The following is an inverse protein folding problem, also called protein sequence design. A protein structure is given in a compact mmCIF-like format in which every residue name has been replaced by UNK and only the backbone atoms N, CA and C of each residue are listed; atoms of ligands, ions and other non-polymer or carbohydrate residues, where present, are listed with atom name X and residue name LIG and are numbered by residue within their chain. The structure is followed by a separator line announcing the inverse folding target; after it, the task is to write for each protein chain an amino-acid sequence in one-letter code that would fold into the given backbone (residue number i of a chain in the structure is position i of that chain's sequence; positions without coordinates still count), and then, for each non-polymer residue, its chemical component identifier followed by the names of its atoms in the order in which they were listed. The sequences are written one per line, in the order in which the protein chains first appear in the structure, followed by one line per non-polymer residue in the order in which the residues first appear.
data_IF_460286840592
#
_entry.id   IF_460286840592
#
_cell.length_a   1.000
_cell.length_b   1.000
_cell.length_c   1.000
_cell.angle_alpha   90.00
_cell.angle_beta   90.00
_cell.angle_gamma   90.00
#
_symmetry.space_group_name_H-M   'P 1'
#
loop_
_entity.id
_entity.type
_entity.pdbx_description
1 polymer ?
#
# COMPACT_ATOMS: atom_id res chain seq x y z
N UNK A 1 32.00 -32.03 -27.20
CA UNK A 1 31.08 -31.14 -27.47
C UNK A 1 29.79 -31.35 -27.70
N UNK A 2 29.69 -32.68 -28.16
CA UNK A 2 28.33 -32.64 -28.59
C UNK A 2 27.28 -33.44 -27.44
N UNK A 3 27.60 -34.23 -26.10
CA UNK A 3 27.07 -34.32 -25.18
C UNK A 3 26.75 -33.67 -24.16
N UNK A 4 27.21 -32.36 -24.19
CA UNK A 4 27.03 -31.23 -23.39
C UNK A 4 26.09 -30.49 -24.10
N UNK A 5 25.81 -30.06 -25.46
CA UNK A 5 24.95 -29.90 -26.22
C UNK A 5 23.56 -30.40 -25.88
N UNK A 6 23.52 -31.75 -26.03
CA UNK A 6 22.65 -32.72 -25.45
C UNK A 6 21.71 -32.69 -24.50
N UNK A 7 22.66 -32.29 -23.05
CA UNK A 7 22.37 -31.89 -21.86
C UNK A 7 21.77 -31.07 -21.68
N UNK A 8 22.18 -29.84 -22.31
CA UNK A 8 21.39 -28.44 -22.29
C UNK A 8 20.56 -28.30 -22.85
N UNK A 9 20.11 -28.66 -23.99
CA UNK A 9 18.82 -28.48 -24.40
C UNK A 9 17.63 -29.39 -23.91
N UNK A 10 18.14 -30.87 -23.32
CA UNK A 10 17.18 -31.10 -22.30
C UNK A 10 16.97 -30.56 -21.06
N UNK A 11 17.49 -30.04 -20.46
CA UNK A 11 17.50 -28.98 -19.08
C UNK A 11 16.94 -27.47 -19.56
N UNK A 12 17.08 -27.31 -21.17
CA UNK A 12 16.73 -25.52 -21.21
C UNK A 12 15.54 -25.47 -20.91
N UNK A 13 14.40 -26.18 -21.29
CA UNK A 13 13.13 -25.96 -21.00
C UNK A 13 13.42 -25.92 -19.38
N UNK A 14 13.45 -26.64 -17.89
CA UNK A 14 13.15 -27.02 -17.75
C UNK A 14 13.83 -25.55 -16.89
N UNK A 15 15.48 -25.26 -16.90
CA UNK A 15 15.83 -23.84 -16.80
C UNK A 15 14.90 -23.16 -16.75
N UNK A 16 14.14 -22.68 -17.83
CA UNK A 16 13.26 -21.40 -18.45
C UNK A 16 12.43 -21.26 -17.52
N UNK A 17 11.31 -22.71 -17.37
CA UNK A 17 10.39 -22.86 -16.89
C UNK A 17 10.30 -22.37 -15.23
N UNK A 18 11.62 -22.66 -14.70
CA UNK A 18 11.93 -21.83 -13.36
C UNK A 18 12.55 -21.10 -13.54
N UNK A 19 13.24 -20.38 -14.07
CA UNK A 19 13.14 -18.88 -14.45
C UNK A 19 11.88 -18.22 -14.24
N UNK A 20 11.31 -18.28 -14.77
CA UNK A 20 10.06 -17.59 -14.92
C UNK A 20 8.95 -17.84 -14.18
N UNK A 21 8.98 -18.95 -13.37
CA UNK A 21 8.30 -19.33 -12.19
C UNK A 21 8.70 -18.47 -11.17
N UNK A 22 10.53 -18.45 -11.08
CA UNK A 22 11.17 -17.41 -9.75
C UNK A 22 10.40 -16.07 -10.22
N UNK A 23 10.31 -15.08 -11.50
CA UNK A 23 10.09 -13.70 -11.83
C UNK A 23 8.27 -13.82 -11.64
N UNK A 24 7.64 -14.53 -11.92
CA UNK A 24 6.32 -14.82 -11.55
C UNK A 24 5.56 -15.00 -10.07
N UNK A 25 6.65 -15.47 -9.45
CA UNK A 25 6.25 -15.56 -8.39
C UNK A 25 6.59 -13.91 -7.60
N UNK A 26 7.86 -13.27 -7.58
CA UNK A 26 8.43 -12.03 -6.79
C UNK A 26 7.50 -11.15 -7.87
N UNK A 27 7.21 -11.47 -9.10
CA UNK A 27 6.10 -10.06 -9.39
C UNK A 27 4.47 -10.22 -8.78
N UNK A 28 4.17 -10.80 -8.25
CA UNK A 28 2.99 -11.79 -7.96
C UNK A 28 3.20 -10.75 -6.06
N UNK A 29 4.32 -11.20 -5.10
CA UNK A 29 4.42 -11.14 -3.87
C UNK A 29 4.62 -8.85 -4.13
N UNK A 30 5.27 -8.72 -5.14
CA UNK A 30 4.98 -7.34 -5.48
C UNK A 30 3.34 -6.36 -5.18
N UNK A 31 3.16 -7.06 -6.25
CA UNK A 31 1.61 -7.03 -6.61
C UNK A 31 0.83 -6.70 -5.62
N UNK A 32 1.14 -7.38 -4.30
CA UNK A 32 0.15 -7.44 -3.10
C UNK A 32 0.19 -6.17 -2.27
N UNK A 33 -0.86 -5.56 -1.95
CA UNK A 33 -0.75 -4.70 -0.90
C UNK A 33 -0.12 -4.56 0.53
N UNK A 34 -0.09 -4.10 1.37
CA UNK A 34 1.23 -3.71 2.36
C UNK A 34 0.14 -4.52 3.50
N UNK A 35 0.30 -5.16 4.08
CA UNK A 35 -0.70 -5.88 5.31
C UNK A 35 -0.94 -4.97 6.29
N UNK A 36 -2.33 -4.13 6.32
CA UNK A 36 -2.74 -3.35 7.28
C UNK A 36 -2.99 -3.55 8.64
N UNK A 37 -2.58 -3.03 9.85
CA UNK A 37 -3.41 -2.93 10.91
C UNK A 37 -4.50 -2.85 10.85
N UNK A 38 -5.68 -3.92 10.85
CA UNK A 38 -7.04 -3.62 10.87
C UNK A 38 -7.63 -2.54 11.83
N UNK A 39 -7.94 -2.13 13.06
CA UNK A 39 -7.65 -1.45 13.90
C UNK A 39 -7.60 0.30 13.79
N UNK A 40 -6.16 -0.21 13.73
CA UNK A 40 -5.41 1.15 13.38
C UNK A 40 -5.78 2.07 11.99
N UNK A 41 -6.01 0.74 11.00
CA UNK A 41 -6.46 1.36 9.63
C UNK A 41 -7.89 2.06 9.36
N UNK A 42 -8.55 1.07 9.87
CA UNK A 42 -9.70 1.63 10.36
C UNK A 42 -10.47 2.71 10.63
N UNK A 43 -9.80 3.24 12.04
CA UNK A 43 -9.79 4.71 12.79
C UNK A 43 -8.95 5.90 11.74
N UNK A 44 -7.76 5.54 11.20
CA UNK A 44 -7.37 6.42 10.55
C UNK A 44 -8.43 6.75 8.92
N UNK A 45 -8.78 5.87 8.69
CA UNK A 45 -8.85 6.23 6.83
C UNK A 45 -10.72 7.08 7.01
N UNK A 46 -10.96 6.86 8.43
CA UNK A 46 -12.41 7.92 8.64
C UNK A 46 -12.23 9.12 8.38
N UNK A 47 -10.83 9.49 8.78
CA UNK A 47 -10.30 10.92 8.58
C UNK A 47 -9.48 11.61 7.23
N UNK A 48 -9.00 10.44 6.54
CA UNK A 48 -8.21 10.29 5.48
C UNK A 48 -8.98 11.38 4.23
N UNK A 49 -8.59 11.89 3.53
CA UNK A 49 -9.56 12.96 2.44
C UNK A 49 -9.66 11.64 1.31
N UNK A 50 -8.89 10.73 0.96
CA UNK A 50 -8.29 10.12 -0.66
C UNK A 50 -9.55 8.58 -0.26
N UNK A 51 -10.36 7.97 -1.25
CA UNK A 51 -10.99 7.04 -1.27
C UNK A 51 -11.21 6.88 -2.67
N UNK A 52 -11.43 5.38 -3.08
CA UNK A 52 -11.85 5.09 -4.42
C UNK A 52 -13.37 4.79 -5.14
N UNK A 53 -13.27 5.26 -6.03
CA UNK A 53 -14.45 5.92 -6.65
C UNK A 53 -14.97 5.04 -7.97
N UNK A 54 -15.94 4.72 -7.90
CA UNK A 54 -16.37 3.46 -8.88
C UNK A 54 -16.99 4.22 -10.16
N UNK A 55 -16.49 3.97 -11.58
CA UNK A 55 -16.90 4.65 -12.74
C UNK A 55 -17.40 3.33 -13.79
N UNK A 56 -17.61 3.64 -14.71
CA UNK A 56 -18.53 3.13 -15.65
C UNK A 56 -17.12 2.32 -16.43
N UNK A 57 -15.94 3.53 -16.41
CA UNK A 57 -14.79 2.79 -17.31
C UNK A 57 -13.54 2.01 -15.99
N UNK A 58 -13.90 2.05 -14.82
CA UNK A 58 -13.22 1.10 -13.48
C UNK A 58 -13.12 2.08 -12.85
N UNK A 59 -11.97 1.99 -12.01
CA UNK A 59 -11.91 2.72 -10.45
C UNK A 59 -10.95 4.23 -10.91
N UNK A 60 -11.12 4.79 -9.85
CA UNK A 60 -10.80 5.94 -9.73
C UNK A 60 -10.08 6.78 -8.25
N UNK A 61 -9.22 7.39 -8.11
CA UNK A 61 -9.21 8.26 -6.75
C UNK A 61 -9.62 9.27 -6.85
N UNK A 62 -10.35 10.04 -5.58
CA UNK A 62 -11.08 11.00 -5.51
C UNK A 62 -10.37 11.95 -3.58
N UNK A 63 -10.90 13.22 -3.36
CA UNK A 63 -10.47 13.77 -2.57
C UNK A 63 -11.55 13.92 -1.89
N UNK A 64 -11.98 13.96 -0.34
CA UNK A 64 -13.26 14.76 -0.42
C UNK A 64 -13.24 15.80 -0.24
N UNK A 65 -11.80 16.55 -0.01
CA UNK A 65 -11.76 17.68 0.33
C UNK A 65 -11.45 18.50 -0.75
N UNK A 66 -10.53 18.09 -2.30
CA UNK A 66 -10.85 18.42 -3.49
C UNK A 66 -11.15 18.10 -4.13
N UNK A 67 -12.77 18.69 -4.62
CA UNK A 67 -13.09 18.13 -5.74
C UNK A 67 -12.57 18.14 -7.45
N UNK A 68 -11.49 18.65 -7.04
CA UNK A 68 -10.90 18.64 -8.97
C UNK A 68 -9.47 17.55 -8.71
N UNK A 69 -9.53 17.06 -7.44
CA UNK A 69 -8.52 15.76 -7.39
C UNK A 69 -9.50 14.49 -8.41
N UNK A 70 -8.85 14.21 -9.03
CA UNK A 70 -8.84 12.63 -9.31
C UNK A 70 -7.77 12.47 -10.08
N UNK A 71 -7.42 11.06 -9.78
CA UNK A 71 -6.17 10.00 -10.62
C UNK A 71 -7.39 8.82 -11.28
N UNK A 72 -6.23 8.34 -11.98
CA UNK A 72 -7.16 7.26 -12.67
C UNK A 72 -6.26 6.50 -13.18
N UNK A 73 -5.53 5.44 -11.97
CA UNK A 73 -4.65 4.38 -12.12
C UNK A 73 -4.87 3.64 -13.10
N UNK A 74 -4.03 2.60 -13.40
CA UNK A 74 -4.46 1.13 -14.12
C UNK A 74 -4.66 0.65 -12.74
N UNK A 75 -6.21 -0.59 -12.61
CA UNK A 75 -6.55 -1.22 -11.79
C UNK A 75 -5.10 -2.18 -11.07
N UNK A 76 -4.55 -2.36 -11.75
CA UNK A 76 -2.94 -3.23 -10.92
C UNK A 76 -2.24 -2.19 -10.27
N UNK A 77 -2.25 -1.16 -10.00
CA UNK A 77 -1.81 0.57 -9.17
C UNK A 77 -2.57 0.93 -8.40
N UNK A 78 -3.66 1.05 -8.21
CA UNK A 78 -4.73 1.60 -7.82
C UNK A 78 -4.70 1.45 -6.10
N UNK A 79 -4.30 0.66 -5.61
CA UNK A 79 -4.68 0.11 -4.47
C UNK A 79 -3.10 0.49 -3.69
N UNK A 80 -1.88 0.74 -4.65
CA UNK A 80 -0.28 1.15 -4.32
C UNK A 80 -0.79 2.30 -4.07
N UNK A 81 -1.59 3.33 -5.06
CA UNK A 81 -1.48 4.98 -5.12
C UNK A 81 -2.66 5.08 -4.10
N UNK A 82 -3.30 4.58 -4.05
CA UNK A 82 -3.82 4.77 -2.54
C UNK A 82 -3.72 5.01 -1.29
N UNK A 83 -2.65 3.70 -1.32
CA UNK A 83 -1.28 3.86 -0.32
C UNK A 83 -0.53 5.02 0.18
N UNK A 84 0.22 5.15 -1.35
CA UNK A 84 0.71 6.32 -1.51
C UNK A 84 0.63 7.24 -0.81
N UNK A 85 -0.38 7.81 -1.06
CA UNK A 85 -1.43 9.71 -0.99
C UNK A 85 -2.07 9.03 0.54
N UNK A 86 -2.53 7.96 0.98
CA UNK A 86 -2.89 7.98 2.65
C UNK A 86 -1.91 8.12 3.19
N UNK A 87 -0.35 7.40 2.92
CA UNK A 87 1.26 7.64 3.64
C UNK A 87 1.70 9.14 3.78
N UNK A 88 1.75 9.78 2.66
CA UNK A 88 1.92 11.28 2.42
C UNK A 88 1.41 11.70 3.68
N UNK A 89 -0.30 11.51 3.54
CA UNK A 89 -1.18 12.43 4.22
C UNK A 89 -0.94 11.98 5.69
N UNK A 90 -0.34 10.67 5.95
CA UNK A 90 0.22 10.73 7.46
C UNK A 90 1.26 11.32 7.91
N UNK A 91 1.80 11.52 7.24
CA UNK A 91 3.05 12.21 7.68
C UNK A 91 2.55 13.44 8.13
N UNK A 92 1.82 13.99 7.50
CA UNK A 92 1.61 15.80 7.62
C UNK A 92 0.21 15.70 8.92
N UNK A 93 -0.31 14.45 9.06
CA UNK A 93 -2.11 14.39 9.99
C UNK A 93 -1.71 13.89 11.16
N UNK A 94 -1.10 12.97 11.16
CA UNK A 94 -0.35 11.90 12.13
C UNK A 94 0.56 12.19 12.84
N UNK A 95 0.49 12.21 14.24
CA UNK A 95 1.60 12.45 15.01
C UNK A 95 0.84 11.31 16.26
N UNK A 96 2.45 10.54 16.61
CA UNK A 96 2.45 9.15 17.62
C UNK A 96 2.91 10.32 18.76
N UNK A 97 2.44 10.24 20.14
CA UNK A 97 2.86 10.48 21.87
C UNK A 97 2.54 9.19 22.39
N UNK A 98 3.42 9.20 23.44
CA UNK A 98 2.87 8.06 24.57
C UNK A 98 1.80 6.84 23.85
N UNK A 99 2.08 6.32 23.09
CA UNK A 99 1.26 5.44 22.43
C UNK A 99 0.26 5.54 22.18
N UNK A 100 -0.54 6.69 21.84
CA UNK A 100 -1.77 7.85 21.75
C UNK A 100 -1.51 8.29 19.91
N UNK A 101 -2.25 7.74 18.96
CA UNK A 101 -2.34 8.34 17.84
C UNK A 101 -3.31 9.89 17.98
N UNK A 102 -2.81 11.09 17.42
CA UNK A 102 -3.64 11.82 17.36
C UNK A 102 -3.47 12.69 15.62
N UNK A 103 -4.46 12.63 15.29
CA UNK A 103 -4.95 12.92 14.21
C UNK A 103 -5.37 14.29 14.29
N UNK A 104 -4.66 14.93 13.44
CA UNK A 104 -4.63 16.90 13.04
C UNK A 104 -5.85 16.81 11.67
N UNK A 105 -6.27 18.29 11.65
CA UNK A 105 -6.58 18.85 10.45
C UNK A 105 -5.79 19.24 9.99
N UNK A 106 -6.10 20.09 9.06
CA UNK A 106 -4.83 21.18 7.53
C UNK A 106 -4.82 22.19 8.47
N UNK A 107 -5.24 22.55 9.82
CA UNK A 107 -4.23 23.74 10.10
C UNK A 107 -3.46 23.36 11.52
N UNK A 108 -3.26 22.03 11.79
CA UNK A 108 -2.57 21.58 12.73
C UNK A 108 -3.07 20.98 13.69
N UNK A 109 -4.39 21.19 14.08
CA UNK A 109 -5.59 21.49 15.30
C UNK A 109 -5.74 19.86 15.59
N UNK A 110 -5.88 18.78 16.63
CA UNK A 110 -5.96 18.04 17.01
C UNK A 110 -7.43 17.78 16.68
N UNK A 111 -7.83 16.95 15.69
CA UNK A 111 -9.19 16.22 15.48
C UNK A 111 -9.95 15.18 16.14
N UNK A 112 -8.95 13.95 16.45
CA UNK A 112 -8.87 13.08 17.36
C UNK A 112 -8.02 12.58 18.10
N UNK A 113 -7.47 11.83 18.75
CA UNK A 113 -6.73 10.88 19.80
C UNK A 113 -7.64 9.50 20.09
N UNK A 114 -6.89 8.43 19.71
CA UNK A 114 -6.86 6.76 20.18
C UNK A 114 -6.00 6.36 20.69
N UNK A 115 -6.18 5.60 21.58
CA UNK A 115 -5.01 4.70 22.13
C UNK A 115 -4.21 4.14 21.31
N UNK A 116 -3.59 3.65 21.41
CA UNK A 116 -2.81 2.26 20.69
C UNK A 116 -2.35 0.96 21.80
N UNK A 117 -3.28 -0.20 21.58
CA UNK A 117 -3.36 -0.89 22.54
C UNK A 117 -2.01 -2.11 22.35
N UNK A 118 -1.40 -2.07 21.55
CA UNK A 118 -0.08 -2.98 21.11
C UNK A 118 0.87 -2.61 20.72
N UNK A 119 1.91 -3.39 20.83
CA UNK A 119 3.30 -2.94 20.16
C UNK A 119 3.40 -3.25 18.33
N UNK A 120 2.39 -4.00 17.70
CA UNK A 120 1.89 -4.53 16.78
C UNK A 120 1.54 -3.56 15.64
N UNK A 121 0.61 -2.29 16.50
CA UNK A 121 -0.32 -0.98 16.06
C UNK A 121 0.82 -0.11 16.00
N UNK A 122 1.92 0.05 16.88
CA UNK A 122 2.65 1.04 16.82
C UNK A 122 3.65 0.93 15.56
N UNK A 123 4.42 -0.22 15.70
CA UNK A 123 5.04 -0.99 14.37
C UNK A 123 4.62 -0.80 13.27
N UNK A 124 3.24 -0.55 13.11
CA UNK A 124 2.29 -0.80 11.85
C UNK A 124 2.74 0.12 11.62
N UNK A 125 2.07 1.52 12.41
CA UNK A 125 2.52 3.19 12.01
C UNK A 125 3.56 3.60 11.36
N UNK A 126 4.51 3.30 11.94
CA UNK A 126 6.06 3.39 11.91
C UNK A 126 6.36 2.76 10.36
N UNK A 127 5.90 1.47 10.05
CA UNK A 127 5.96 0.86 8.65
C UNK A 127 5.32 1.49 7.74
N UNK A 128 4.24 1.94 7.68
CA UNK A 128 2.83 1.82 6.87
C UNK A 128 3.03 3.62 6.41
N UNK A 129 3.23 4.45 7.45
CA UNK A 129 2.98 6.00 7.35
C UNK A 129 4.30 6.77 7.52
N UNK A 130 5.67 5.89 7.92
CA UNK A 130 6.65 7.03 7.70
C UNK A 130 6.86 7.55 9.70
N UNK A 131 5.97 7.85 10.51
CA UNK A 131 5.84 8.41 11.06
C UNK A 131 6.88 7.96 12.58
#
# INVERSE_FOLDING_TARGET
MEKFLTIMRKYLIWALAAGFLVIGVTAFFKSQPEPKNKRVYQEVIKYSPYYIDKRVGGLNIKSREDEEFKEKPDNVQIFHRLDELEKSWGKTHLVLENSRLHILDNNGSTLTTFPLESQDEIDFIHRFYGI
#
